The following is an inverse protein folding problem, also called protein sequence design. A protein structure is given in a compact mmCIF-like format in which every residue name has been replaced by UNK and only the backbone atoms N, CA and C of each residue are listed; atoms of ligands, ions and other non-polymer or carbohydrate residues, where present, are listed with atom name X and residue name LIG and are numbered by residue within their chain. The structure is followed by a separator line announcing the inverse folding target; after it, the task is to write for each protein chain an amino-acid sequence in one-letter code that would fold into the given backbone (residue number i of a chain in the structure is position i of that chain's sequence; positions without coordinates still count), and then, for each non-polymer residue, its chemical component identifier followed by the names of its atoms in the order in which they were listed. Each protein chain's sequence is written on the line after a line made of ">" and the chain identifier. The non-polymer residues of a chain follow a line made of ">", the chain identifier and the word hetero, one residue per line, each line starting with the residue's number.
data_IF_237194636112
#
_entry.id   IF_237194636112
#
_cell.length_a   1.000
_cell.length_b   1.000
_cell.length_c   1.000
_cell.angle_alpha   90.00
_cell.angle_beta   90.00
_cell.angle_gamma   90.00
#
_symmetry.space_group_name_H-M   'P 1'
#
loop_
_entity.id
_entity.type
_entity.pdbx_description
1 polymer ?
#
# COMPACT_ATOMS: atom_id res chain seq x y z
N UNK A 1 -4.80 18.80 -12.32
CA UNK A 1 -3.57 19.10 -11.19
C UNK A 1 -3.76 19.16 -9.49
N UNK A 2 -3.23 19.00 -8.84
CA UNK A 2 -3.95 18.65 -7.44
C UNK A 2 -2.47 19.29 -6.78
N UNK A 3 -2.84 20.33 -6.44
CA UNK A 3 -1.47 21.21 -5.09
C UNK A 3 -2.51 20.76 -3.83
N UNK A 4 -1.00 20.99 -3.10
CA UNK A 4 -0.67 20.73 -1.73
C UNK A 4 0.35 20.82 -1.44
N UNK A 5 0.45 22.57 -0.50
CA UNK A 5 1.55 23.30 -0.13
C UNK A 5 2.57 23.81 -0.77
N UNK A 6 2.16 23.89 -2.13
CA UNK A 6 2.82 25.45 -2.85
C UNK A 6 3.93 24.89 -3.82
N UNK A 7 4.03 23.71 -3.84
CA UNK A 7 4.97 23.33 -5.11
C UNK A 7 4.29 22.43 -6.37
N UNK A 8 4.72 22.34 -7.68
CA UNK A 8 4.30 21.27 -8.18
C UNK A 8 4.76 20.30 -8.22
N UNK A 9 3.95 19.00 -8.03
CA UNK A 9 4.98 17.73 -7.95
C UNK A 9 5.29 17.35 -9.03
N UNK A 10 6.29 16.51 -9.51
CA UNK A 10 6.96 16.25 -10.82
C UNK A 10 5.96 15.32 -10.85
N UNK A 11 5.74 14.77 -13.14
CA UNK A 11 4.52 13.92 -13.33
C UNK A 11 5.18 12.72 -12.29
N UNK A 12 4.10 11.37 -12.24
CA UNK A 12 4.71 10.20 -11.60
C UNK A 12 5.96 10.32 -10.28
N UNK A 13 5.31 11.03 -9.19
CA UNK A 13 5.81 11.10 -8.44
C UNK A 13 5.68 10.01 -7.16
N UNK A 14 4.38 9.51 -7.01
CA UNK A 14 3.93 8.33 -6.46
C UNK A 14 4.51 7.20 -7.16
N UNK A 15 4.84 7.17 -8.58
CA UNK A 15 5.45 6.02 -8.82
C UNK A 15 6.92 5.64 -8.52
N UNK A 16 7.75 7.06 -8.57
CA UNK A 16 8.55 6.97 -7.85
C UNK A 16 8.69 6.81 -6.58
N UNK A 17 8.01 7.22 -5.53
CA UNK A 17 7.71 7.05 -4.05
C UNK A 17 7.23 5.43 -3.69
N UNK A 18 6.97 5.05 -4.49
CA UNK A 18 6.40 3.26 -4.77
C UNK A 18 7.35 2.62 -5.30
N UNK A 19 8.64 3.20 -6.11
CA UNK A 19 8.84 2.38 -6.26
C UNK A 19 10.55 2.57 -5.28
N UNK A 20 10.48 3.48 -4.81
CA UNK A 20 11.62 4.04 -3.93
C UNK A 20 11.08 2.69 -2.56
N UNK A 21 9.84 2.61 -2.11
CA UNK A 21 9.21 2.04 -0.74
C UNK A 21 9.09 0.64 -1.03
N UNK A 22 8.94 0.44 -2.72
CA UNK A 22 9.01 -1.53 -3.12
C UNK A 22 10.52 -1.84 -2.82
N UNK A 23 11.95 -0.99 -2.99
CA UNK A 23 12.98 -1.23 -3.09
C UNK A 23 13.46 -1.53 -2.14
N UNK A 24 13.39 -0.19 -0.87
CA UNK A 24 13.70 -0.71 0.28
C UNK A 24 12.62 -1.44 1.46
N UNK A 25 11.38 -2.10 0.38
CA UNK A 25 11.36 -3.33 1.48
C UNK A 25 11.81 -4.29 1.08
N UNK A 26 12.08 -4.77 -0.64
CA UNK A 26 12.54 -5.93 -0.85
C UNK A 26 14.22 -6.02 -0.24
N UNK A 27 14.40 -4.68 -0.10
CA UNK A 27 15.91 -4.72 0.64
C UNK A 27 16.38 -5.18 2.34
N UNK A 28 14.77 -4.77 2.87
CA UNK A 28 14.72 -4.56 4.04
C UNK A 28 14.54 -6.29 4.03
N UNK A 29 13.72 -6.72 3.22
CA UNK A 29 13.24 -8.46 3.50
C UNK A 29 14.27 -8.94 3.29
N UNK A 30 15.08 -8.62 2.23
CA UNK A 30 16.37 -9.39 1.95
C UNK A 30 17.30 -9.63 3.02
N UNK A 31 17.64 -8.65 3.86
CA UNK A 31 18.55 -8.47 5.04
C UNK A 31 18.30 -9.23 6.25
N UNK A 32 16.83 -9.47 6.38
CA UNK A 32 16.19 -9.50 7.95
C UNK A 32 15.82 -11.20 7.47
N UNK A 33 15.88 -11.24 6.15
CA UNK A 33 15.35 -13.05 5.69
C UNK A 33 16.86 -13.71 6.16
N UNK A 34 17.82 -13.41 6.02
CA UNK A 34 18.77 -13.95 6.81
C UNK A 34 18.93 -13.86 8.17
N UNK A 35 18.52 -13.55 8.55
CA UNK A 35 18.15 -12.76 10.21
C UNK A 35 16.93 -13.25 10.64
N UNK A 36 16.29 -13.47 10.57
CA UNK A 36 15.22 -14.02 10.86
C UNK A 36 14.42 -15.74 10.49
N UNK A 37 15.52 -16.61 9.86
CA UNK A 37 15.15 -18.05 9.73
C UNK A 37 15.20 -18.49 10.97
N UNK A 38 15.46 -18.01 12.40
CA UNK A 38 15.53 -18.46 13.82
C UNK A 38 14.05 -18.18 13.97
N UNK A 39 13.14 -17.58 13.48
CA UNK A 39 11.48 -17.29 14.03
C UNK A 39 10.89 -18.12 13.01
N UNK A 40 9.81 -19.00 14.51
CA UNK A 40 9.16 -19.84 13.92
C UNK A 40 8.13 -19.54 13.06
N UNK A 41 7.36 -18.53 11.87
CA UNK A 41 6.32 -18.43 11.30
C UNK A 41 6.29 -16.88 11.61
N UNK A 42 5.74 -16.43 12.82
CA UNK A 42 5.46 -15.44 13.67
C UNK A 42 6.10 -14.44 13.16
N UNK A 43 7.36 -14.52 12.89
CA UNK A 43 8.18 -13.13 12.09
C UNK A 43 7.63 -13.09 10.98
N UNK A 44 7.23 -13.90 9.79
CA UNK A 44 6.73 -13.81 8.90
C UNK A 44 5.94 -12.83 8.62
N UNK A 45 4.77 -13.40 9.54
CA UNK A 45 3.35 -12.80 9.38
C UNK A 45 3.47 -11.75 10.43
N UNK A 46 4.53 -11.22 11.50
CA UNK A 46 4.53 -9.80 11.32
C UNK A 46 5.25 -8.90 10.38
N UNK A 47 5.66 -9.34 9.83
CA UNK A 47 6.79 -9.23 8.33
C UNK A 47 5.28 -8.27 7.40
N UNK A 48 4.42 -9.50 6.51
CA UNK A 48 3.63 -9.18 6.49
C UNK A 48 2.43 -8.00 6.92
N UNK A 49 2.16 -8.12 8.58
CA UNK A 49 1.33 -7.46 8.66
C UNK A 49 1.84 -5.64 8.71
N UNK A 50 3.21 -5.94 8.81
CA UNK A 50 3.64 -4.54 8.73
C UNK A 50 3.74 -3.71 7.07
N UNK A 51 4.26 -4.62 6.48
CA UNK A 51 3.97 -4.35 4.34
C UNK A 51 2.09 -4.33 4.50
N UNK A 52 1.66 -4.54 4.87
CA UNK A 52 0.43 -4.12 4.63
C UNK A 52 0.08 -3.09 5.09
N UNK A 53 0.29 -2.72 6.15
CA UNK A 53 -0.25 -1.10 6.45
C UNK A 53 0.72 0.41 5.73
N UNK A 54 1.93 -0.14 5.32
CA UNK A 54 2.77 0.87 4.56
C UNK A 54 2.51 0.89 3.26
N UNK A 55 1.86 -0.44 3.07
CA UNK A 55 1.17 -0.19 1.24
C UNK A 55 -0.49 0.59 1.48
N UNK A 56 -1.14 0.34 2.91
CA UNK A 56 -2.46 1.15 2.79
C UNK A 56 -1.93 2.49 2.79
N UNK A 57 -0.83 2.95 4.17
CA UNK A 57 -0.71 4.60 4.17
C UNK A 57 -0.52 4.77 3.03
N UNK A 58 0.92 3.74 2.14
CA UNK A 58 1.11 4.80 0.92
C UNK A 58 -0.11 5.19 -0.08
N UNK A 59 -1.14 3.93 -0.41
CA UNK A 59 -2.40 4.17 -1.14
C UNK A 59 -3.24 5.10 -0.75
N UNK A 60 -3.58 6.12 0.19
CA UNK A 60 -3.87 6.92 1.07
C UNK A 60 -3.27 7.96 0.48
N UNK A 61 -2.26 8.04 0.55
CA UNK A 61 -1.19 9.22 0.29
C UNK A 61 -1.30 9.46 -1.27
N UNK A 62 -1.29 8.21 -1.86
CA UNK A 62 -0.95 8.36 -3.31
C UNK A 62 -3.16 8.90 -3.57
N UNK A 63 -3.91 8.74 -3.37
CA UNK A 63 -5.07 8.99 -3.62
C UNK A 63 -4.99 10.20 -3.39
N UNK A 64 -5.10 10.79 -2.25
CA UNK A 64 -5.05 12.42 -1.86
C UNK A 64 -4.22 13.36 -3.22
N UNK A 65 -2.74 12.29 -3.74
CA UNK A 65 -2.15 12.85 -4.77
C UNK A 65 -3.01 12.79 -6.15
N UNK A 66 -4.02 12.35 -5.80
CA UNK A 66 -5.12 12.12 -7.27
C UNK A 66 -4.15 10.93 -8.28
N UNK A 67 -3.41 10.30 -8.03
CA UNK A 67 -2.48 9.22 -8.29
C UNK A 67 -3.06 7.82 -8.14
N UNK A 68 -4.35 7.93 -8.81
CA UNK A 68 -5.41 7.07 -8.51
C UNK A 68 -5.27 5.70 -8.76
N UNK A 69 -4.49 5.26 -9.92
CA UNK A 69 -3.68 4.11 -10.67
C UNK A 69 -3.02 3.19 -9.24
N UNK A 70 -1.98 4.29 -8.96
CA UNK A 70 -1.08 3.97 -7.95
C UNK A 70 -1.73 3.92 -6.97
N UNK A 71 -2.21 4.32 -6.26
CA UNK A 71 -3.39 4.07 -4.91
C UNK A 71 -3.84 3.17 -4.79
N UNK A 72 -4.46 2.62 -5.98
CA UNK A 72 -5.55 1.07 -6.34
C UNK A 72 -4.38 0.09 -6.43
N UNK A 73 -3.08 -0.16 -6.53
CA UNK A 73 -2.62 -1.33 -6.69
C UNK A 73 -1.89 -1.51 -5.21
N UNK A 74 -1.63 -0.56 -4.58
CA UNK A 74 -1.30 -0.60 -3.63
C UNK A 74 -2.05 -1.11 -2.54
N UNK A 75 -3.64 -0.30 -2.79
CA UNK A 75 -4.30 -1.00 -1.42
C UNK A 75 -4.66 -2.44 -1.92
N UNK A 76 -4.71 -2.86 -3.15
CA UNK A 76 -4.99 -4.65 -3.70
C UNK A 76 -4.03 -5.63 -3.06
N UNK A 77 -2.74 -4.44 -2.95
CA UNK A 77 -1.69 -5.28 -2.79
C UNK A 77 -1.98 -5.37 -0.79
N UNK A 78 -2.13 -4.38 -0.11
CA UNK A 78 -2.59 -4.42 1.26
C UNK A 78 -3.53 -5.61 1.62
N UNK A 79 -4.78 -5.38 0.68
CA UNK A 79 -6.06 -6.28 0.89
C UNK A 79 -5.53 -7.48 1.02
N UNK A 80 -4.83 -7.88 -0.05
CA UNK A 80 -3.80 -9.30 -0.38
C UNK A 80 -3.76 -9.74 0.45
N UNK A 81 -2.51 -9.13 1.43
CA UNK A 81 -1.65 -9.62 2.59
C UNK A 81 -2.46 -9.83 3.44
N UNK A 82 -3.88 -8.74 4.00
CA UNK A 82 -4.93 -8.87 5.19
C UNK A 82 -5.43 -9.76 4.90
N UNK A 83 -5.77 -10.49 3.96
CA UNK A 83 -6.64 -11.78 3.50
C UNK A 83 -5.78 -12.88 3.93
N UNK A 84 -4.44 -13.36 3.88
CA UNK A 84 -3.79 -14.39 4.59
C UNK A 84 -3.23 -13.99 5.95
N UNK A 85 -3.45 -12.61 6.96
CA UNK A 85 -3.14 -12.81 8.26
C UNK A 85 -4.52 -12.78 9.14
N UNK A 86 -5.72 -12.06 8.15
CA UNK A 86 -7.15 -12.05 8.56
C UNK A 86 -7.94 -12.80 8.11
N UNK A 87 -8.66 -12.93 8.93
CA UNK A 87 -10.22 -14.06 8.10
C UNK A 87 -11.08 -12.27 7.44
N UNK A 88 -11.86 -13.29 6.39
CA UNK A 88 -12.84 -11.96 5.63
C UNK A 88 -13.76 -10.83 6.36
N UNK A 89 -13.99 -11.46 7.57
CA UNK A 89 -15.27 -10.53 8.43
C UNK A 89 -14.38 -10.08 9.81
N UNK A 90 -12.66 -9.77 9.63
CA UNK A 90 -12.15 -8.97 10.11
C UNK A 90 -12.43 -7.45 9.76
N UNK A 91 -12.47 -6.71 10.59
CA UNK A 91 -12.72 -5.43 10.70
C UNK A 91 -11.48 -4.44 9.79
N UNK A 92 -10.38 -5.72 9.66
CA UNK A 92 -8.92 -4.79 8.88
C UNK A 92 -9.27 -5.18 6.84
N UNK A 93 -9.64 -6.23 6.91
CA UNK A 93 -9.85 -6.89 5.31
C UNK A 93 -11.13 -5.77 4.75
N UNK A 94 -12.14 -5.44 5.74
CA UNK A 94 -13.60 -4.79 5.52
C UNK A 94 -12.61 -2.95 5.46
N UNK A 95 -11.81 -2.44 6.21
CA UNK A 95 -11.46 -1.20 6.01
C UNK A 95 -10.74 -1.16 4.67
N UNK A 96 -9.76 -2.19 4.24
CA UNK A 96 -9.07 -2.17 3.32
C UNK A 96 -9.97 -1.89 2.04
N UNK A 97 -10.65 -3.15 2.26
CA UNK A 97 -11.88 -2.86 0.72
C UNK A 97 -12.76 -1.83 0.89
N UNK A 98 -13.16 -1.06 1.88
CA UNK A 98 -13.24 0.66 1.82
C UNK A 98 -13.20 1.61 1.23
N UNK A 99 -10.95 1.36 1.36
CA UNK A 99 -10.45 2.38 0.62
C UNK A 99 -10.49 2.22 -0.37
N UNK A 100 -10.62 0.70 -0.78
CA UNK A 100 -10.15 0.43 -2.18
C UNK A 100 -11.43 0.62 -3.24
N UNK A 101 -12.71 0.67 -2.88
CA UNK A 101 -13.45 1.24 -3.52
C UNK A 101 -13.88 2.58 -3.21
N UNK A 102 -13.21 3.50 -2.44
CA UNK A 102 -13.50 4.83 -2.26
C UNK A 102 -12.71 5.31 -3.88
N UNK A 103 -10.91 4.90 -3.89
CA UNK A 103 -10.37 5.05 -5.09
C UNK A 103 -10.81 4.40 -6.23
N UNK A 104 -11.43 3.03 -6.70
CA UNK A 104 -12.10 2.62 -7.44
C UNK A 104 -12.95 3.85 -8.29
N UNK A 105 -14.04 4.50 -7.21
CA UNK A 105 -14.67 5.65 -7.53
C UNK A 105 -14.68 6.94 -7.75
N UNK A 106 -13.57 7.09 -7.55
CA UNK A 106 -12.65 8.80 -7.71
C UNK A 106 -11.97 8.10 -9.58
N UNK A 107 -11.66 6.93 -9.67
CA UNK A 107 -11.17 6.81 -11.14
C UNK A 107 -12.13 7.31 -11.77
N UNK A 108 -13.62 6.34 -11.46
CA UNK A 108 -14.40 6.42 -12.59
C UNK A 108 -15.08 7.56 -12.70
N UNK A 109 -15.22 8.36 -11.48
CA UNK A 109 -15.61 10.18 -11.63
C UNK A 109 -14.58 10.58 -12.39
N UNK A 110 -13.02 10.71 -12.49
CA UNK A 110 -12.05 10.91 -13.25
C UNK A 110 -12.22 10.86 -15.00
N UNK A 111 -12.68 9.43 -15.44
CA UNK A 111 -12.80 9.46 -16.65
C UNK A 111 -14.14 10.01 -17.30
N UNK A 112 -15.23 10.47 -16.72
CA UNK A 112 -16.55 11.23 -16.72
C UNK A 112 -15.94 12.82 -17.24
#
# INVERSE_FOLDING_TARGET
>A
MSTFGGGEWPDGFGELYLHAVTRHQKVLKEQFVGQFAEYDGRGEEALMDATSIVCTKLGEFLAECSQLEAAATLLERALKIDHKIYDNESRRVALANRRLGRVKQAQGRAEE
#
